data_IF_228910710053
#
_entry.id   IF_228910710053
#
_cell.length_a   1.000
_cell.length_b   1.000
_cell.length_c   1.000
_cell.angle_alpha   90.00
_cell.angle_beta   90.00
_cell.angle_gamma   90.00
#
_symmetry.space_group_name_H-M   'P 1'
#
loop_
_entity.id
_entity.type
_entity.pdbx_description
1 polymer ?
#
# COMPACT_ATOMS: atom_id res chain seq x y z
N UNK A 1 13.56 -0.86 -7.00
CA UNK A 1 12.74 -2.02 -6.70
C UNK A 1 13.27 -2.27 -5.43
N UNK A 2 14.05 -3.74 -6.53
CA UNK A 2 14.82 -4.96 -5.55
C UNK A 2 15.33 -4.88 -4.10
N UNK A 3 16.58 -3.73 -4.23
CA UNK A 3 17.23 -3.25 -3.20
C UNK A 3 16.29 -2.76 -2.06
N UNK A 4 15.12 -1.61 -2.48
CA UNK A 4 14.28 -1.14 -1.46
C UNK A 4 13.39 -1.88 -0.92
N UNK A 5 13.04 -3.36 -1.31
CA UNK A 5 12.30 -4.34 -0.69
C UNK A 5 13.34 -5.25 -0.05
N UNK A 6 14.20 -5.73 -0.33
CA UNK A 6 15.57 -6.23 0.50
C UNK A 6 15.33 -5.26 1.95
N UNK A 7 15.54 -4.24 1.51
CA UNK A 7 16.06 -3.33 3.20
C UNK A 7 14.58 -3.34 3.82
N UNK A 8 13.19 -3.06 2.99
CA UNK A 8 11.76 -3.29 3.99
C UNK A 8 12.18 -4.88 4.91
N UNK A 9 12.60 -6.17 4.03
CA UNK A 9 12.50 -7.27 4.81
C UNK A 9 13.84 -7.56 6.09
N UNK A 10 14.76 -6.71 5.88
CA UNK A 10 15.33 -6.97 6.63
C UNK A 10 15.01 -5.82 7.63
N UNK A 11 14.40 -4.62 8.02
CA UNK A 11 13.83 -4.46 8.96
C UNK A 11 12.52 -5.08 9.84
N UNK A 12 11.82 -5.92 8.97
CA UNK A 12 10.62 -6.53 9.58
C UNK A 12 10.98 -7.45 10.03
N UNK A 13 10.24 -8.27 11.13
CA UNK A 13 10.31 -9.26 11.93
C UNK A 13 10.16 -10.94 10.95
N UNK A 14 8.94 -10.34 10.39
CA UNK A 14 8.29 -11.29 9.55
C UNK A 14 7.52 -11.00 8.44
N UNK A 15 7.75 -11.69 7.01
CA UNK A 15 6.64 -10.93 5.79
C UNK A 15 5.39 -11.79 5.75
N UNK A 16 4.35 -11.33 6.04
CA UNK A 16 3.26 -11.97 6.07
C UNK A 16 2.89 -12.51 4.33
N UNK A 17 2.89 -11.71 3.94
CA UNK A 17 2.78 -11.61 2.13
C UNK A 17 3.15 -10.27 2.04
N UNK A 18 3.88 -11.34 0.38
CA UNK A 18 4.12 -9.91 -0.22
C UNK A 18 3.76 -10.32 -2.15
N UNK A 19 3.29 -9.85 -2.73
CA UNK A 19 2.71 -9.22 -3.80
C UNK A 19 3.55 -8.36 -4.86
N UNK A 20 3.94 -9.10 -5.87
CA UNK A 20 4.32 -8.13 -7.18
C UNK A 20 3.73 -7.69 -8.13
N UNK A 21 2.81 -7.17 -8.55
CA UNK A 21 2.20 -7.18 -10.00
C UNK A 21 3.12 -6.09 -11.02
N UNK A 22 3.20 -6.74 -12.14
CA UNK A 22 4.32 -6.12 -13.26
C UNK A 22 3.09 -5.68 -14.36
N UNK A 23 3.11 -4.41 -15.27
CA UNK A 23 2.48 -4.42 -16.07
C UNK A 23 3.35 -4.09 -17.54
N UNK A 24 3.13 -4.76 -18.34
CA UNK A 24 4.32 -4.30 -19.36
C UNK A 24 2.87 -2.97 -20.12
N UNK A 25 3.93 -2.07 -20.72
CA UNK A 25 3.14 -0.71 -21.07
C UNK A 25 3.93 -0.59 -22.28
N UNK A 26 4.87 -1.13 -22.72
CA UNK A 26 5.61 -1.07 -24.38
C UNK A 26 4.87 -0.86 -25.32
N UNK A 27 4.04 -2.09 -25.63
CA UNK A 27 2.45 -1.62 -26.49
C UNK A 27 1.98 -0.42 -26.71
N UNK A 28 1.39 0.14 -25.44
CA UNK A 28 0.94 1.03 -25.56
C UNK A 28 2.29 2.22 -25.59
N UNK A 29 2.66 2.34 -25.21
CA UNK A 29 3.88 3.49 -25.10
C UNK A 29 4.07 3.79 -27.16
N UNK A 30 4.54 2.51 -27.67
CA UNK A 30 4.55 2.20 -29.05
C UNK A 30 3.46 2.92 -30.04
N UNK A 31 2.14 2.56 -29.21
CA UNK A 31 0.80 3.02 -29.75
C UNK A 31 0.50 4.33 -29.94
N UNK A 32 1.02 4.91 -29.15
CA UNK A 32 0.43 6.47 -28.66
C UNK A 32 1.86 7.24 -29.48
N UNK A 33 2.80 6.58 -29.36
CA UNK A 33 4.34 7.76 -30.43
C UNK A 33 3.65 7.20 -31.88
N UNK A 34 3.04 6.23 -32.08
CA UNK A 34 2.40 6.25 -33.62
C UNK A 34 1.09 7.14 -34.03
N UNK A 35 0.29 7.26 -33.37
CA UNK A 35 -0.61 8.28 -32.95
C UNK A 35 -0.22 9.86 -33.14
N UNK A 36 0.77 9.90 -32.42
CA UNK A 36 1.17 11.14 -32.14
C UNK A 36 1.97 11.93 -33.73
N UNK A 37 2.51 10.60 -34.13
CA UNK A 37 3.57 10.83 -35.30
C UNK A 37 2.56 11.02 -36.56
N UNK A 38 1.09 10.79 -36.64
CA UNK A 38 0.45 10.46 -37.97
C UNK A 38 -0.47 11.88 -37.33
N UNK A 39 -0.63 12.55 -36.27
CA UNK A 39 -1.18 13.66 -35.68
C UNK A 39 -0.43 14.92 -35.87
N UNK A 40 0.53 14.64 -35.55
CA UNK A 40 1.91 15.47 -36.27
C UNK A 40 1.91 16.18 -37.79
N UNK A 41 2.27 15.12 -38.23
CA UNK A 41 2.15 15.06 -39.94
C UNK A 41 0.99 15.71 -40.30
N UNK A 42 -0.17 15.61 -39.82
CA UNK A 42 -1.68 16.03 -40.11
C UNK A 42 -1.81 17.40 -39.81
N UNK A 43 -1.24 17.86 -38.26
CA UNK A 43 -1.16 19.01 -38.66
C UNK A 43 -0.40 20.41 -38.88
N UNK A 44 0.96 19.58 -39.62
CA UNK A 44 1.86 19.83 -40.63
C UNK A 44 1.13 20.35 -42.05
N UNK A 45 0.25 19.64 -42.99
CA UNK A 45 -0.29 19.66 -43.36
C UNK A 45 -1.39 20.38 -43.80
N UNK A 46 -2.31 20.69 -42.43
CA UNK A 46 -3.83 21.68 -42.38
C UNK A 46 -2.51 22.88 -42.25
N UNK A 47 -1.86 22.85 -41.39
CA UNK A 47 -1.40 24.52 -41.35
C UNK A 47 -0.85 24.73 -42.57
N UNK A 48 -0.25 23.57 -43.30
CA UNK A 48 0.45 24.58 -44.66
C UNK A 48 -0.62 24.59 -45.66
N UNK A 49 -1.97 23.80 -45.56
CA UNK A 49 -2.95 24.11 -46.42
C UNK A 49 -3.57 25.84 -45.82
N UNK A 50 -3.58 25.83 -44.56
CA UNK A 50 -4.15 26.96 -43.93
C UNK A 50 -3.09 28.69 -45.03
N UNK A 51 -1.68 28.48 -44.85
CA UNK A 51 -0.70 29.19 -45.47
C UNK A 51 -1.12 29.61 -47.12
N UNK A 52 -2.00 28.46 -47.50
CA UNK A 52 -2.06 28.53 -49.09
C UNK A 52 -3.53 29.27 -49.11
N UNK A 53 -4.02 28.75 -48.15
CA UNK A 53 -5.63 29.67 -48.02
C UNK A 53 -5.56 31.43 -47.72
N UNK A 54 -4.56 31.28 -46.74
CA UNK A 54 -4.50 32.66 -46.34
C UNK A 54 -3.71 33.85 -47.61
N UNK A 55 -3.31 32.74 -48.46
CA UNK A 55 -2.76 34.05 -49.44
C UNK A 55 -3.30 34.06 -50.68
N UNK A 56 -4.17 33.51 -50.99
CA UNK A 56 -5.43 33.36 -51.79
C UNK A 56 -6.38 34.41 -51.39
N UNK A 57 -6.32 36.24 -52.45
CA UNK A 57 -7.34 36.33 -52.09
C UNK A 57 -8.65 36.30 -51.75
N UNK A 58 -9.28 35.49 -53.05
CA UNK A 58 -10.75 34.93 -53.35
C UNK A 58 -10.85 33.60 -52.32
N UNK A 59 -10.39 33.33 -51.23
CA UNK A 59 -10.57 32.27 -50.18
C UNK A 59 -11.39 32.25 -49.60
N UNK A 60 -12.65 31.47 -49.42
CA UNK A 60 -13.52 31.61 -49.04
C UNK A 60 -13.34 31.30 -47.11
N UNK A 61 -14.00 32.67 -46.61
CA UNK A 61 -13.95 32.57 -44.90
C UNK A 61 -14.57 31.21 -44.15
N UNK A 62 -15.56 30.85 -44.78
CA UNK A 62 -15.63 29.33 -44.09
C UNK A 62 -14.77 28.57 -44.39
N UNK A 63 -14.31 27.96 -45.51
CA UNK A 63 -12.88 27.15 -45.28
C UNK A 63 -11.93 27.48 -44.29
N UNK A 64 -11.46 28.73 -44.22
CA UNK A 64 -10.17 28.64 -43.23
C UNK A 64 -10.80 28.93 -41.70
N UNK A 65 -12.13 29.13 -41.38
CA UNK A 65 -12.71 28.93 -40.20
C UNK A 65 -12.66 26.84 -39.95
N UNK A 66 -13.21 26.72 -41.05
CA UNK A 66 -13.09 25.07 -40.54
C UNK A 66 -11.45 24.52 -40.70
N UNK A 67 -10.60 24.78 -41.23
CA UNK A 67 -9.30 24.62 -41.39
C UNK A 67 -9.09 24.98 -40.05
N UNK A 68 -9.08 26.33 -39.04
CA UNK A 68 -8.45 26.02 -37.90
C UNK A 68 -9.07 25.70 -36.85
N UNK A 69 -10.36 25.23 -36.86
CA UNK A 69 -11.38 24.58 -36.14
C UNK A 69 -10.96 23.03 -35.91
N UNK A 70 -10.44 22.44 -36.95
CA UNK A 70 -9.51 21.27 -37.33
C UNK A 70 -8.31 20.90 -36.63
N UNK A 71 -7.18 22.19 -37.22
CA UNK A 71 -6.23 22.31 -36.13
C UNK A 71 -6.58 21.92 -34.96
N UNK A 72 -7.21 22.96 -34.48
CA UNK A 72 -7.49 23.00 -32.96
C UNK A 72 -7.67 21.92 -32.12
N UNK A 73 -8.75 20.99 -32.73
CA UNK A 73 -9.06 19.66 -32.78
C UNK A 73 -7.88 18.70 -32.35
N UNK A 74 -7.05 18.70 -33.44
CA UNK A 74 -6.05 18.06 -33.77
C UNK A 74 -5.27 18.32 -32.70
N UNK A 75 -4.72 19.19 -32.13
CA UNK A 75 -3.81 20.03 -31.28
C UNK A 75 -4.67 19.36 -29.79
N UNK A 76 -5.70 19.50 -29.56
CA UNK A 76 -6.53 19.11 -28.42
C UNK A 76 -6.49 17.56 -28.36
N UNK A 77 -6.03 16.96 -29.17
CA UNK A 77 -5.97 14.92 -29.58
C UNK A 77 -4.54 14.84 -28.85
N UNK A 78 -3.48 15.54 -29.56
CA UNK A 78 -2.08 16.06 -29.44
C UNK A 78 -2.02 15.67 -27.91
N UNK A 79 -2.26 17.29 -27.19
CA UNK A 79 -1.86 17.44 -25.82
C UNK A 79 -2.39 16.06 -24.57
N UNK A 80 -3.75 15.29 -25.65
CA UNK A 80 -4.36 14.25 -24.47
C UNK A 80 -3.19 13.14 -24.08
N UNK A 81 -2.70 12.69 -25.93
CA UNK A 81 -1.67 11.83 -26.02
C UNK A 81 -0.52 12.08 -25.66
N UNK A 82 0.25 13.01 -25.54
CA UNK A 82 1.47 13.86 -24.97
C UNK A 82 1.35 13.52 -23.43
N UNK A 83 -0.08 14.03 -22.65
CA UNK A 83 -0.46 13.37 -21.22
C UNK A 83 -0.17 12.03 -21.06
N UNK A 84 -1.06 11.20 -21.50
CA UNK A 84 -1.32 9.97 -21.58
C UNK A 84 0.37 9.47 -21.81
N UNK A 85 1.60 9.84 -22.63
CA UNK A 85 2.82 9.53 -22.97
C UNK A 85 3.28 9.60 -21.42
N UNK A 86 3.12 10.87 -21.08
CA UNK A 86 3.92 11.49 -20.31
C UNK A 86 3.69 10.71 -18.56
N UNK A 87 2.35 10.63 -18.63
CA UNK A 87 1.49 9.30 -17.26
C UNK A 87 2.65 8.26 -17.26
N UNK A 88 2.58 7.35 -18.52
CA UNK A 88 2.99 5.81 -18.43
C UNK A 88 4.24 6.16 -18.33
N UNK A 89 5.20 7.27 -18.98
CA UNK A 89 6.50 7.83 -18.45
C UNK A 89 7.00 7.53 -16.55
N UNK A 90 6.01 8.34 -16.38
CA UNK A 90 6.33 8.32 -14.62
C UNK A 90 5.95 7.10 -14.28
N UNK A 91 5.13 6.22 -14.56
CA UNK A 91 4.60 5.07 -14.29
C UNK A 91 5.33 3.83 -13.82
N UNK A 92 6.80 4.26 -15.10
CA UNK A 92 7.75 3.47 -15.51
C UNK A 92 8.87 3.49 -14.53
N UNK A 93 9.11 4.74 -14.59
CA UNK A 93 10.24 5.66 -13.62
C UNK A 93 10.07 5.24 -12.26
N UNK A 94 9.07 5.08 -11.69
CA UNK A 94 8.42 5.01 -10.55
C UNK A 94 7.01 3.63 -10.14
N UNK A 95 7.80 3.12 -8.99
CA UNK A 95 7.26 2.02 -8.69
C UNK A 95 6.41 2.56 -7.04
N UNK A 96 5.43 1.98 -7.06
CA UNK A 96 4.48 2.37 -5.88
C UNK A 96 4.58 1.03 -4.78
N UNK A 97 5.05 1.13 -3.75
CA UNK A 97 4.74 -0.05 -2.32
C UNK A 97 3.72 -0.07 -1.51
N UNK A 98 2.93 -0.43 -1.41
CA UNK A 98 1.89 -0.32 -0.21
C UNK A 98 2.28 -1.56 0.74
N UNK A 99 2.22 -0.79 1.56
CA UNK A 99 2.96 -1.66 3.15
C UNK A 99 2.22 -1.19 4.06
N UNK A 100 1.70 -2.41 4.66
CA UNK A 100 0.69 -2.99 5.73
C UNK A 100 1.67 -3.31 7.04
N UNK A 101 1.66 -2.38 8.07
CA UNK A 101 2.65 -3.17 9.04
C UNK A 101 1.59 -3.39 10.42
N UNK A 102 1.46 -5.08 10.03
CA UNK A 102 0.75 -5.29 11.97
C UNK A 102 1.60 -5.61 12.52
N UNK A 103 1.35 -4.81 14.12
CA UNK A 103 2.12 -4.83 15.21
C UNK A 103 2.02 -6.56 15.63
N UNK A 104 3.75 -6.93 15.59
CA UNK A 104 3.86 -8.33 16.47
C UNK A 104 2.68 -8.49 17.52
N UNK A 105 1.96 -9.51 17.88
CA UNK A 105 1.21 -9.74 18.85
C UNK A 105 1.89 -9.46 20.02
N UNK A 106 1.48 -8.91 20.91
CA UNK A 106 2.29 -9.01 22.18
C UNK A 106 2.50 -9.93 22.51
N UNK A 107 3.34 -10.88 23.55
CA UNK A 107 3.45 -12.03 23.53
C UNK A 107 2.20 -11.77 24.72
N UNK A 108 1.24 -12.40 24.88
CA UNK A 108 0.46 -12.85 25.70
C UNK A 108 1.05 -13.30 27.27
N UNK A 109 1.40 -12.50 28.45
CA UNK A 109 1.84 -13.11 29.64
C UNK A 109 0.93 -14.43 29.93
N UNK A 110 1.20 -15.36 29.71
CA UNK A 110 0.95 -16.60 30.26
C UNK A 110 0.84 -16.23 31.73
N UNK A 111 -0.44 -15.91 31.93
CA UNK A 111 -1.04 -16.29 33.33
C UNK A 111 -0.38 -17.60 33.77
N UNK A 112 -0.01 -17.75 34.89
CA UNK A 112 0.23 -18.84 35.70
C UNK A 112 -0.94 -19.69 36.10
N UNK A 113 -1.31 -20.75 35.38
CA UNK A 113 -2.34 -21.29 35.87
C UNK A 113 -2.73 -21.32 37.12
N UNK A 114 -4.15 -21.09 37.31
CA UNK A 114 -3.95 -20.64 39.02
C UNK A 114 -3.34 -22.39 39.34
N UNK A 115 -3.59 -22.24 40.85
CA UNK A 115 -2.83 -23.42 41.32
C UNK A 115 -3.24 -24.35 41.21
N UNK A 116 -3.32 -25.24 40.52
CA UNK A 116 -3.90 -26.59 40.38
C UNK A 116 -4.45 -27.18 41.58
N UNK A 117 -5.51 -27.07 41.94
CA UNK A 117 -5.83 -27.74 43.10
C UNK A 117 -5.25 -28.95 43.94
N UNK A 118 -4.27 -28.97 44.63
CA UNK A 118 -3.99 -30.54 45.23
C UNK A 118 -4.33 -30.16 46.42
N UNK A 119 -5.63 -31.43 46.59
CA UNK A 119 -6.29 -31.75 47.65
C UNK A 119 -4.65 -32.17 48.88
N UNK A 120 -3.82 -32.96 48.26
CA UNK A 120 -2.26 -33.15 49.44
C UNK A 120 -1.60 -32.28 50.28
N UNK A 121 -1.83 -31.14 49.39
CA UNK A 121 -1.35 -29.42 49.65
C UNK A 121 -2.32 -28.96 51.09
N UNK A 122 -3.18 -29.20 50.38
CA UNK A 122 -4.62 -28.33 51.27
C UNK A 122 -4.42 -29.25 52.87
N UNK A 123 -4.80 -30.68 52.50
CA UNK A 123 -4.28 -31.77 53.58
C UNK A 123 -3.23 -31.90 54.83
N UNK A 124 -2.25 -31.70 54.29
CA UNK A 124 -1.28 -31.27 55.22
C UNK A 124 -1.46 -29.85 55.80
N UNK A 125 -1.75 -28.77 54.78
CA UNK A 125 -1.86 -27.67 55.56
C UNK A 125 -3.19 -27.44 57.10
N UNK A 126 -4.37 -28.10 56.31
CA UNK A 126 -5.25 -28.28 57.87
C UNK A 126 -4.64 -29.41 58.57
N UNK A 127 -3.71 -30.27 58.52
CA UNK A 127 -3.71 -31.31 59.74
C UNK A 127 -2.22 -30.27 60.21
N UNK A 128 -1.24 -29.85 60.28
CA UNK A 128 -0.24 -28.51 60.52
C UNK A 128 -0.97 -27.54 61.24
N UNK A 129 -2.84 -26.50 60.86
CA UNK A 129 -3.58 -26.26 61.91
C UNK A 129 -3.88 -26.52 62.92
N UNK A 130 -4.56 -27.92 62.62
CA UNK A 130 -4.56 -28.98 63.89
C UNK A 130 -4.31 -29.19 64.86
N UNK A 131 -2.92 -29.76 64.78
CA UNK A 131 -1.33 -29.48 65.61
C UNK A 131 -1.24 -28.46 66.22
N UNK A 132 -1.13 -27.30 65.57
CA UNK A 132 -1.10 -26.15 66.26
C UNK A 132 -2.15 -25.74 66.72
N UNK A 133 -3.42 -26.07 66.98
CA UNK A 133 -4.59 -25.92 67.57
C UNK A 133 -4.66 -26.43 68.93
N UNK A 134 -4.25 -27.83 68.76
CA UNK A 134 -3.95 -28.42 70.17
C UNK A 134 -2.68 -28.37 70.81
N UNK A 135 -2.18 -27.79 70.30
CA UNK A 135 -0.58 -27.41 71.08
C UNK A 135 -0.78 -25.83 71.74
N UNK A 136 -1.95 -25.07 71.07
CA UNK A 136 -2.17 -23.94 71.35
C UNK A 136 -3.42 -24.17 73.06
N UNK A 137 -4.32 -24.95 72.55
CA UNK A 137 -5.19 -25.85 73.50
C UNK A 137 -4.55 -26.08 74.93
N UNK A 138 -3.63 -26.68 74.99
CA UNK A 138 -2.82 -27.50 75.86
C UNK A 138 -1.85 -26.44 76.60
N UNK A 139 -1.10 -25.13 75.74
CA UNK A 139 -0.89 -24.39 76.74
C UNK A 139 -1.81 -23.50 77.35
N UNK A 140 -2.78 -23.21 77.10
CA UNK A 140 -3.77 -22.92 77.75
C UNK A 140 -4.00 -23.46 78.90
N UNK A 141 -4.48 -24.68 78.67
CA UNK A 141 -5.14 -25.44 79.73
C UNK A 141 -4.09 -25.60 80.83
N UNK A 142 -2.61 -26.19 80.54
CA UNK A 142 -1.25 -25.63 81.64
C UNK A 142 -0.80 -24.96 82.34
N UNK A 143 -1.39 -23.50 81.39
CA UNK A 143 -1.29 -22.03 82.05
C UNK A 143 -3.11 -21.90 83.12
N UNK A 144 -3.79 -22.69 83.22
CA UNK A 144 -5.41 -22.37 83.97
C UNK A 144 -4.74 -23.65 84.92
N UNK A 145 -3.90 -24.43 85.09
CA UNK A 145 -3.35 -25.48 86.28
C UNK A 145 -1.98 -25.15 87.05
N UNK A 146 -1.53 -24.13 86.91
CA UNK A 146 -0.34 -24.13 87.47
C UNK A 146 -1.24 -22.20 88.02
#
# INVERSE_FOLDING_TARGET
LTATLAEIRNVSDRVVSESLQSQDVTDQFVDIDAQLRNLYALEEELLALLAELRDNPDADPAKLLAVFEQIRYIRGEIEQLEGRKQLLTDLVALATINLTVDPSPAAIPIVPADPVWEPATVAKEALRNLVEAMQALGTVAIRFVL
#
